data_IF_521026937214
#
_entry.id   IF_521026937214
#
_cell.length_a   1.000
_cell.length_b   1.000
_cell.length_c   1.000
_cell.angle_alpha   90.00
_cell.angle_beta   90.00
_cell.angle_gamma   90.00
#
_symmetry.space_group_name_H-M   'P 1'
#
loop_
_entity.id
_entity.type
_entity.pdbx_description
1 polymer ?
#
# COMPACT_ATOMS: atom_id res chain seq x y z
N UNK A 1 -17.45 18.88 -8.70
CA UNK A 1 -16.22 19.54 -7.58
C UNK A 1 -15.51 18.03 -7.94
N UNK A 2 -14.15 18.96 -8.48
CA UNK A 2 -13.00 18.01 -8.33
C UNK A 2 -11.86 17.79 -7.05
N UNK A 3 -13.05 17.16 -6.57
CA UNK A 3 -11.86 16.46 -5.16
C UNK A 3 -10.15 16.02 -5.70
N UNK A 4 -8.86 16.45 -5.01
CA UNK A 4 -7.90 15.95 -5.29
C UNK A 4 -8.15 14.18 -5.21
N UNK A 5 -7.98 13.55 -5.97
CA UNK A 5 -7.65 11.94 -5.72
C UNK A 5 -6.92 11.45 -5.67
N UNK A 6 -5.74 10.74 -5.11
CA UNK A 6 -4.59 9.92 -5.16
C UNK A 6 -4.67 8.63 -5.87
N UNK A 7 -3.87 9.24 -7.06
CA UNK A 7 -3.54 8.26 -7.89
C UNK A 7 -3.60 6.27 -7.80
N UNK A 8 -4.30 5.94 -8.55
CA UNK A 8 -3.20 4.21 -8.26
C UNK A 8 -1.76 3.77 -8.03
N UNK A 9 -1.35 4.75 -9.03
CA UNK A 9 0.21 4.35 -8.88
C UNK A 9 1.04 4.56 -7.84
N UNK A 10 0.65 5.85 -7.10
CA UNK A 10 0.49 6.04 -5.51
C UNK A 10 0.78 4.58 -4.66
N UNK A 11 -0.35 3.64 -4.86
CA UNK A 11 -0.37 2.96 -3.94
C UNK A 11 0.70 1.56 -4.43
N UNK A 12 0.96 1.42 -5.88
CA UNK A 12 1.72 0.86 -6.13
C UNK A 12 3.72 1.35 -6.04
N UNK A 13 3.44 2.13 -5.91
CA UNK A 13 4.87 2.55 -5.82
C UNK A 13 5.29 2.71 -4.06
N UNK A 14 4.45 3.34 -3.14
CA UNK A 14 4.69 3.22 -1.78
C UNK A 14 4.18 1.41 -1.45
N UNK A 15 4.18 0.57 -2.36
CA UNK A 15 4.04 -0.83 -1.94
C UNK A 15 5.75 -1.22 -2.52
N UNK A 16 6.08 -0.64 -3.24
CA UNK A 16 7.54 -1.51 -4.15
C UNK A 16 8.60 -0.88 -2.33
N UNK A 17 8.63 0.94 -2.91
CA UNK A 17 9.57 1.54 -1.20
C UNK A 17 8.90 1.00 -0.41
N UNK A 18 8.00 0.53 0.38
CA UNK A 18 8.20 -0.41 1.32
C UNK A 18 8.87 -1.81 1.37
N UNK A 19 8.95 -2.41 0.29
CA UNK A 19 9.21 -3.72 0.33
C UNK A 19 10.89 -3.76 0.47
N UNK A 20 11.28 -2.41 -0.16
CA UNK A 20 12.38 -2.29 0.05
C UNK A 20 13.37 -2.25 1.12
N UNK A 21 12.77 -1.06 1.76
CA UNK A 21 12.53 -0.25 3.17
C UNK A 21 12.38 -2.27 4.29
N UNK A 22 11.53 -2.81 3.73
CA UNK A 22 11.71 -3.74 4.41
C UNK A 22 12.82 -4.76 4.52
N UNK A 23 13.46 -4.49 3.37
CA UNK A 23 15.15 -5.09 3.30
C UNK A 23 14.51 -6.50 2.05
N UNK A 24 13.69 -6.43 1.55
CA UNK A 24 13.53 -7.60 0.17
C UNK A 24 14.32 -6.81 -1.16
N UNK A 25 15.29 -7.70 -1.43
CA UNK A 25 16.21 -7.74 -2.93
C UNK A 25 16.08 -8.16 -3.73
N UNK A 26 15.92 -7.98 -4.84
CA UNK A 26 16.37 -8.16 -6.22
C UNK A 26 14.70 -7.26 -6.60
N UNK A 27 14.19 -8.11 -7.69
CA UNK A 27 13.40 -7.93 -7.96
C UNK A 27 12.26 -8.64 -7.70
N UNK A 28 11.00 -7.91 -7.31
CA UNK A 28 9.85 -7.75 -6.20
C UNK A 28 8.32 -7.74 -7.25
N UNK A 29 7.33 -8.77 -7.21
CA UNK A 29 6.72 -8.59 -8.11
C UNK A 29 5.31 -8.48 -7.16
N UNK A 30 4.24 -7.58 -7.24
CA UNK A 30 3.07 -7.07 -7.15
C UNK A 30 1.78 -7.73 -7.35
N UNK A 31 1.75 -8.35 -6.67
CA UNK A 31 0.51 -9.51 -6.94
C UNK A 31 -0.91 -8.99 -6.06
N UNK A 32 -1.97 -9.30 -6.85
CA UNK A 32 -3.57 -9.46 -6.54
C UNK A 32 -3.91 -7.94 -5.57
N UNK A 33 -3.46 -6.89 -6.38
CA UNK A 33 -3.44 -5.23 -5.91
C UNK A 33 -5.08 -4.92 -6.17
N UNK A 34 -5.89 -4.90 -5.31
CA UNK A 34 -7.17 -3.98 -5.06
C UNK A 34 -7.01 -3.34 -4.41
N UNK A 35 -7.90 -1.77 -5.52
CA UNK A 35 -7.92 -0.83 -4.63
C UNK A 35 -9.71 -0.88 -4.23
N UNK A 36 -9.75 -0.42 -2.78
CA UNK A 36 -11.10 -1.10 -2.23
C UNK A 36 -12.29 0.28 -2.06
N UNK A 37 -11.38 1.94 -1.89
CA UNK A 37 -11.95 2.99 -1.68
C UNK A 37 -10.74 4.16 -2.02
N UNK A 38 -11.42 4.82 -2.17
CA UNK A 38 -10.68 6.15 -3.02
C UNK A 38 -9.81 7.23 -1.94
N UNK A 39 -8.43 7.59 -1.87
CA UNK A 39 -8.06 8.78 -0.83
C UNK A 39 -8.27 9.94 -1.60
N UNK A 40 -9.01 10.92 -0.91
CA UNK A 40 -9.15 12.09 -1.16
C UNK A 40 -7.51 12.70 -0.55
N UNK A 41 -7.54 13.56 -1.33
CA UNK A 41 -6.24 14.12 -0.60
C UNK A 41 -6.15 16.12 -0.33
N UNK A 42 -6.41 16.52 0.82
CA UNK A 42 -5.89 17.80 0.87
C UNK A 42 -5.34 18.52 1.48
N UNK A 43 -4.83 19.43 0.65
CA UNK A 43 -3.74 20.63 0.90
C UNK A 43 -3.68 21.07 2.19
N UNK A 44 -5.17 21.43 2.80
CA UNK A 44 -4.63 22.27 4.35
C UNK A 44 -5.17 20.83 5.21
N UNK A 45 -5.25 19.83 4.44
CA UNK A 45 -5.44 18.92 5.65
C UNK A 45 -5.15 17.32 5.00
N UNK A 46 -4.10 17.11 4.97
CA UNK A 46 -3.30 16.50 4.06
C UNK A 46 -3.58 14.84 5.43
N UNK A 47 -4.06 14.07 4.36
CA UNK A 47 -4.97 12.51 5.41
C UNK A 47 -3.09 12.05 6.09
N UNK A 48 -3.36 11.34 7.63
CA UNK A 48 -2.61 10.98 7.70
C UNK A 48 -2.80 9.59 7.04
N UNK A 49 -1.45 9.17 6.75
CA UNK A 49 -1.43 7.39 6.02
C UNK A 49 -0.59 6.32 6.52
N UNK A 50 -0.47 4.77 6.70
CA UNK A 50 -0.14 4.11 6.83
C UNK A 50 0.12 2.87 5.73
N UNK A 51 1.53 2.38 5.86
CA UNK A 51 1.41 1.09 4.59
C UNK A 51 2.06 0.35 5.77
N UNK A 52 1.28 -0.96 6.32
CA UNK A 52 1.86 -2.24 6.66
C UNK A 52 2.07 -3.13 6.04
N UNK A 53 3.26 -3.60 6.42
CA UNK A 53 3.85 -4.90 5.49
C UNK A 53 3.73 -6.42 6.66
N UNK A 54 2.72 -7.58 6.42
CA UNK A 54 2.59 -8.39 7.51
C UNK A 54 2.91 -9.91 6.25
N UNK A 55 3.83 -10.83 7.14
CA UNK A 55 4.94 -11.63 6.12
C UNK A 55 3.86 -12.83 5.91
N UNK A 56 3.48 -13.37 4.73
CA UNK A 56 2.44 -14.38 4.69
C UNK A 56 3.21 -15.31 4.33
N UNK A 57 3.08 -16.78 3.49
CA UNK A 57 2.78 -18.46 3.43
C UNK A 57 4.18 -17.99 2.32
N UNK A 58 5.08 -18.74 2.05
CA UNK A 58 5.68 -18.70 0.61
C UNK A 58 6.70 -17.79 0.65
N UNK A 59 7.26 -16.76 1.62
CA UNK A 59 7.98 -14.97 1.88
C UNK A 59 7.13 -14.31 1.14
N UNK A 60 5.92 -14.44 1.26
CA UNK A 60 5.13 -13.10 0.52
C UNK A 60 5.29 -12.24 1.65
N UNK A 61 4.98 -11.07 1.23
CA UNK A 61 4.30 -10.40 2.21
C UNK A 61 2.73 -9.56 1.95
N UNK A 62 2.05 -9.69 2.71
CA UNK A 62 0.88 -8.96 2.32
C UNK A 62 1.50 -7.08 2.98
N UNK A 63 0.23 -6.51 1.54
CA UNK A 63 0.59 -4.88 2.11
C UNK A 63 -0.84 -4.48 2.25
N UNK A 64 -0.90 -3.39 3.05
CA UNK A 64 -2.27 -2.51 3.47
C UNK A 64 -1.76 -1.33 3.07
N UNK A 65 -2.82 -0.68 2.98
CA UNK A 65 -2.43 1.00 2.65
C UNK A 65 -3.50 1.78 3.27
N UNK A 66 -3.43 2.43 4.47
CA UNK A 66 -4.80 2.75 4.99
C UNK A 66 -4.57 4.44 5.49
N UNK A 67 -5.68 5.21 5.42
CA UNK A 67 -5.98 6.60 5.95
C UNK A 67 -6.51 6.49 7.57
N UNK A 68 -5.88 7.66 8.62
CA UNK A 68 -6.71 7.53 10.11
C UNK A 68 -8.11 7.85 9.38
N UNK A 69 -9.34 7.64 10.11
CA UNK A 69 -10.45 8.69 10.27
C UNK A 69 -9.98 9.73 10.43
N UNK A 70 -11.01 10.79 10.51
CA UNK A 70 -11.55 12.21 10.78
C UNK A 70 -12.08 12.33 12.14
N UNK A 71 -12.49 10.94 12.69
CA UNK A 71 -12.91 10.90 14.16
C UNK A 71 -11.79 9.52 14.75
N UNK A 72 -10.89 10.00 15.73
CA UNK A 72 -10.31 8.93 16.21
C UNK A 72 -11.16 7.65 16.53
N UNK A 73 -12.15 7.80 16.90
CA UNK A 73 -13.17 6.46 17.86
C UNK A 73 -13.47 5.65 16.50
N UNK A 74 -13.29 5.78 15.22
CA UNK A 74 -13.26 5.20 14.08
C UNK A 74 -12.02 4.33 13.84
N UNK A 75 -12.53 3.16 12.97
CA UNK A 75 -11.72 2.17 12.13
C UNK A 75 -10.76 2.71 11.41
N UNK A 76 -9.92 2.84 10.79
CA UNK A 76 -8.70 3.62 9.85
C UNK A 76 -9.44 2.77 8.32
N UNK A 77 -9.36 3.82 7.73
CA UNK A 77 -9.96 3.39 5.96
C UNK A 77 -8.83 2.34 5.21
N UNK A 78 -9.20 1.25 4.76
CA UNK A 78 -8.75 0.84 3.79
C UNK A 78 -8.85 1.14 2.77
N UNK A 79 -7.76 1.72 1.73
CA UNK A 79 -7.87 2.17 0.17
C UNK A 79 -7.18 0.84 -0.61
N UNK A 80 -5.83 0.28 -0.24
CA UNK A 80 -5.46 -0.30 -1.31
C UNK A 80 -5.06 -1.53 -0.36
N UNK A 81 -4.78 -2.89 -1.26
CA UNK A 81 -4.17 -4.17 -0.61
C UNK A 81 -3.74 -4.92 -1.15
N UNK A 82 -3.04 -5.69 -1.34
CA UNK A 82 -2.40 -6.66 -2.05
C UNK A 82 -1.18 -7.75 -1.25
N UNK A 83 -0.51 -8.25 -2.37
CA UNK A 83 0.74 -9.44 -2.31
C UNK A 83 2.07 -8.56 -2.90
N UNK A 84 3.38 -8.67 -2.02
CA UNK A 84 4.57 -8.28 -2.62
C UNK A 84 5.19 -10.06 -2.57
N UNK A 85 5.71 -10.07 -3.85
CA UNK A 85 6.63 -11.53 -4.05
C UNK A 85 7.69 -11.16 -4.38
N UNK A 86 8.83 -12.26 -4.36
CA UNK A 86 9.50 -12.45 -5.03
C UNK A 86 9.43 -13.05 -7.09
N UNK A 87 10.13 -12.46 -7.25
CA UNK A 87 10.05 -12.79 -8.66
C UNK A 87 11.05 -14.26 -9.44
N UNK A 88 9.81 -15.25 -9.91
CA UNK A 88 10.08 -16.13 -10.17
C UNK A 88 11.41 -16.77 -10.98
N UNK A 89 11.20 -15.69 -11.95
CA UNK A 89 11.83 -15.86 -13.04
C UNK A 89 13.46 -15.02 -12.66
N UNK A 90 13.65 -14.69 -11.74
CA UNK A 90 15.28 -14.17 -11.69
C UNK A 90 16.10 -15.24 -10.20
N UNK A 91 16.38 -16.18 -11.05
CA UNK A 91 17.42 -17.06 -9.93
C UNK A 91 18.22 -16.31 -9.07
N UNK A 92 18.45 -15.93 -7.61
CA UNK A 92 18.84 -15.46 -6.77
C UNK A 92 20.48 -16.75 -6.72
#
# INVERSE_FOLDING_TARGET
>A
GGEPVVNVGFFVEAALEAAQAAGERGDVVLRDITVLQRLVYDEACPPTVTLTLEPADGGALHFAYRSAPDDPSHAWTLHSRGRIAADPARPT
#
